data_IF_758966596218
#
_entry.id   IF_758966596218
#
_cell.length_a   1.000
_cell.length_b   1.000
_cell.length_c   1.000
_cell.angle_alpha   90.00
_cell.angle_beta   90.00
_cell.angle_gamma   90.00
#
_symmetry.space_group_name_H-M   'P 1'
#
loop_
_entity.id
_entity.type
_entity.pdbx_description
1 polymer ?
#
# COMPACT_ATOMS: atom_id res chain seq x y z
N UNK A 1 41.19 11.95 -8.95
CA UNK A 1 39.93 12.53 -10.44
C UNK A 1 40.20 10.87 -11.01
N UNK A 2 39.21 9.85 -10.56
CA UNK A 2 38.96 8.79 -11.24
C UNK A 2 37.83 8.69 -11.40
N UNK A 3 37.34 9.30 -12.65
CA UNK A 3 35.72 9.08 -13.38
C UNK A 3 35.79 7.24 -13.67
N UNK A 4 35.41 6.41 -12.72
CA UNK A 4 34.87 5.34 -13.08
C UNK A 4 34.01 4.89 -14.38
N UNK A 5 33.94 5.23 -15.52
CA UNK A 5 33.19 5.41 -16.23
C UNK A 5 32.71 3.97 -15.77
N UNK A 6 30.96 4.01 -15.76
CA UNK A 6 30.24 3.03 -15.55
C UNK A 6 29.91 2.52 -17.24
N UNK A 7 30.63 1.61 -17.45
CA UNK A 7 30.51 1.18 -18.84
C UNK A 7 29.18 0.75 -19.34
N UNK A 8 28.38 1.43 -19.54
CA UNK A 8 26.88 1.87 -20.33
C UNK A 8 26.68 0.56 -21.29
N UNK A 9 26.52 -0.82 -20.99
CA UNK A 9 25.86 -2.04 -21.76
C UNK A 9 25.02 -1.09 -23.01
N UNK A 10 25.41 -1.50 -23.92
CA UNK A 10 24.85 -0.55 -24.98
C UNK A 10 23.11 -1.03 -24.84
N UNK A 11 22.38 -0.83 -25.46
CA UNK A 11 20.82 -1.19 -25.25
C UNK A 11 20.40 -2.38 -26.01
N UNK A 12 21.03 -2.43 -27.05
CA UNK A 12 21.22 -3.86 -27.63
C UNK A 12 21.39 -4.60 -27.36
N UNK A 13 22.34 -4.83 -26.19
CA UNK A 13 22.61 -6.17 -25.71
C UNK A 13 21.42 -6.39 -24.50
N UNK A 14 20.49 -5.74 -24.29
CA UNK A 14 19.73 -5.66 -22.71
C UNK A 14 19.00 -6.65 -23.11
N UNK A 15 18.69 -7.96 -22.06
CA UNK A 15 17.57 -9.14 -22.31
C UNK A 15 16.98 -9.14 -21.47
N UNK A 16 15.49 -8.29 -21.87
CA UNK A 16 14.29 -8.18 -20.69
C UNK A 16 13.57 -10.09 -20.75
N UNK A 17 13.30 -10.54 -19.77
CA UNK A 17 12.93 -11.43 -19.03
C UNK A 17 12.04 -11.42 -19.18
N UNK A 18 10.61 -12.10 -19.02
CA UNK A 18 9.18 -12.49 -19.18
C UNK A 18 9.07 -13.79 -18.62
N UNK A 19 7.88 -13.65 -17.82
CA UNK A 19 6.70 -14.71 -17.49
C UNK A 19 7.37 -16.06 -17.20
N UNK A 20 8.19 -17.55 -18.47
CA UNK A 20 8.43 -18.83 -17.67
C UNK A 20 10.22 -18.44 -18.02
N UNK A 21 10.82 -17.48 -18.60
CA UNK A 21 12.15 -17.12 -18.39
C UNK A 21 12.58 -16.46 -17.00
N UNK A 22 11.64 -16.12 -16.07
CA UNK A 22 11.89 -15.50 -14.86
C UNK A 22 12.69 -16.59 -13.96
N UNK A 23 13.95 -16.49 -13.03
CA UNK A 23 14.25 -16.75 -12.47
C UNK A 23 13.28 -17.43 -11.19
N UNK A 24 12.83 -18.69 -10.39
CA UNK A 24 12.41 -18.92 -9.38
C UNK A 24 12.15 -17.81 -8.27
N UNK A 25 13.24 -17.31 -8.28
CA UNK A 25 13.02 -16.12 -6.98
C UNK A 25 12.19 -14.99 -7.13
N UNK A 26 12.34 -14.35 -8.67
CA UNK A 26 11.30 -13.79 -9.37
C UNK A 26 9.80 -14.23 -9.59
N UNK A 27 9.57 -15.94 -9.98
CA UNK A 27 8.26 -16.02 -9.62
C UNK A 27 8.01 -16.37 -8.34
N UNK A 28 8.18 -16.72 -7.08
CA UNK A 28 7.93 -16.42 -6.11
C UNK A 28 7.39 -14.95 -5.57
N UNK A 29 8.49 -13.85 -5.90
CA UNK A 29 8.21 -12.53 -5.81
C UNK A 29 6.86 -12.24 -6.37
N UNK A 30 6.35 -12.47 -7.89
CA UNK A 30 5.29 -12.54 -8.20
C UNK A 30 4.76 -12.71 -7.61
N UNK A 31 4.19 -14.06 -7.56
CA UNK A 31 3.44 -14.71 -6.64
C UNK A 31 2.98 -14.20 -5.03
N UNK A 32 3.85 -13.92 -4.38
CA UNK A 32 3.81 -13.50 -3.58
C UNK A 32 2.78 -11.54 -3.55
N UNK A 33 3.30 -11.09 -4.94
CA UNK A 33 2.77 -9.69 -4.81
C UNK A 33 1.54 -9.86 -5.31
N UNK A 34 0.98 -10.81 -6.19
CA UNK A 34 -0.41 -10.91 -6.81
C UNK A 34 -1.39 -11.18 -5.37
N UNK A 35 -0.76 -12.08 -4.48
CA UNK A 35 -1.52 -12.20 -3.37
C UNK A 35 -1.82 -10.92 -2.06
N UNK A 36 -0.73 -10.28 -1.77
CA UNK A 36 -1.12 -9.17 -1.59
C UNK A 36 -1.95 -8.02 -1.85
N UNK A 37 -1.58 -8.04 -3.36
CA UNK A 37 -2.74 -6.85 -4.43
C UNK A 37 -4.14 -7.74 -4.17
N UNK A 38 -4.41 -9.24 -4.35
CA UNK A 38 -5.64 -9.58 -4.06
C UNK A 38 -5.83 -9.28 -2.49
N UNK A 39 -5.47 -9.24 -1.39
CA UNK A 39 -5.53 -9.02 -0.31
C UNK A 39 -6.24 -7.57 0.16
N UNK A 40 -5.06 -6.88 -0.77
CA UNK A 40 -5.29 -4.95 -0.76
C UNK A 40 -6.80 -4.62 -1.20
N UNK A 41 -6.97 -5.23 -2.37
CA UNK A 41 -8.05 -4.69 -3.38
C UNK A 41 -9.18 -5.47 -2.19
N UNK A 42 -9.32 -6.46 -1.76
CA UNK A 42 -10.31 -6.77 -0.74
C UNK A 42 -10.19 -5.49 0.35
N UNK A 43 -9.46 -5.57 0.78
CA UNK A 43 -9.12 -4.54 2.66
C UNK A 43 -9.91 -3.39 2.17
N UNK A 44 -9.95 -2.86 0.66
CA UNK A 44 -10.12 -1.32 0.09
C UNK A 44 -11.52 -1.59 0.29
N UNK A 45 -12.50 -2.31 0.14
CA UNK A 45 -13.69 -2.52 0.04
C UNK A 45 -14.32 -1.91 2.03
N UNK A 46 -13.55 -1.94 2.52
CA UNK A 46 -13.42 -1.49 3.77
C UNK A 46 -13.82 -0.43 4.14
N UNK A 47 -13.32 1.05 3.16
CA UNK A 47 -13.83 1.76 3.31
C UNK A 47 -15.29 2.57 2.61
N UNK A 48 -15.65 1.49 2.15
CA UNK A 48 -17.08 2.05 1.76
C UNK A 48 -18.32 2.13 3.42
N UNK A 49 -18.10 0.77 4.03
CA UNK A 49 -18.76 0.60 5.30
C UNK A 49 -17.82 1.80 6.40
N UNK A 50 -16.92 1.64 6.44
CA UNK A 50 -16.25 2.85 7.50
C UNK A 50 -16.97 4.46 7.01
N UNK A 51 -17.26 4.52 6.00
CA UNK A 51 -17.86 6.26 5.44
C UNK A 51 -19.06 5.82 5.74
N UNK A 52 -19.99 5.37 5.36
CA UNK A 52 -21.63 4.78 5.64
C UNK A 52 -21.98 4.79 7.26
N UNK A 53 -21.09 4.20 8.07
CA UNK A 53 -21.32 4.06 9.35
C UNK A 53 -20.87 5.38 10.06
N UNK A 54 -19.63 6.37 10.22
CA UNK A 54 -19.83 7.55 10.02
C UNK A 54 -20.63 8.27 9.71
N UNK A 55 -20.68 8.33 8.55
CA UNK A 55 -21.92 9.44 8.10
C UNK A 55 -23.28 9.16 9.28
N UNK A 56 -23.71 7.58 9.18
CA UNK A 56 -24.67 7.46 9.65
C UNK A 56 -24.73 7.69 11.42
N UNK A 57 -23.78 7.37 11.74
CA UNK A 57 -23.13 7.72 13.17
C UNK A 57 -23.47 9.74 13.48
N UNK A 58 -22.58 10.08 12.83
CA UNK A 58 -22.96 11.74 12.31
C UNK A 58 -24.15 12.12 12.66
N UNK A 59 -24.99 11.50 11.49
CA UNK A 59 -26.49 11.81 11.06
C UNK A 59 -27.24 12.00 12.38
N UNK A 60 -27.22 10.41 13.29
CA UNK A 60 -27.80 9.99 14.20
C UNK A 60 -27.63 11.15 15.25
N UNK A 61 -26.32 11.59 15.95
CA UNK A 61 -25.59 12.42 16.88
C UNK A 61 -26.41 13.79 16.35
N UNK A 62 -26.67 14.26 15.05
CA UNK A 62 -26.97 15.50 14.94
C UNK A 62 -28.73 15.93 15.09
N UNK A 63 -29.36 14.90 15.02
CA UNK A 63 -30.41 14.16 14.76
C UNK A 63 -31.18 14.46 15.64
N UNK A 64 -30.57 14.69 17.01
CA UNK A 64 -30.74 14.32 18.63
C UNK A 64 -31.92 15.26 19.02
N UNK A 65 -32.21 16.06 18.41
CA UNK A 65 -32.89 17.16 18.78
C UNK A 65 -34.56 17.00 17.93
N UNK A 66 -34.46 16.02 17.47
CA UNK A 66 -35.66 15.10 16.67
C UNK A 66 -36.68 14.55 17.31
N UNK A 67 -37.37 14.92 17.99
CA UNK A 67 -38.15 13.47 19.10
C UNK A 67 -39.33 13.14 18.13
N UNK A 68 -39.53 11.39 18.55
CA UNK A 68 -40.11 10.69 18.00
C UNK A 68 -41.37 9.91 19.10
N UNK A 69 -42.34 10.36 19.07
CA UNK A 69 -42.90 9.85 19.85
C UNK A 69 -42.88 10.48 21.56
N UNK A 70 -42.38 10.81 21.15
CA UNK A 70 -41.39 12.09 23.12
C UNK A 70 -40.40 11.73 23.18
N UNK A 71 -39.57 11.19 22.51
CA UNK A 71 -38.14 10.46 22.88
C UNK A 71 -37.18 10.75 21.86
N UNK A 72 -35.70 10.98 21.96
CA UNK A 72 -34.73 11.75 21.13
C UNK A 72 -35.15 10.21 19.46
N UNK A 73 -34.31 10.40 18.91
CA UNK A 73 -34.43 9.64 17.80
C UNK A 73 -33.62 8.59 17.52
N UNK A 74 -32.85 8.97 18.42
CA UNK A 74 -31.48 7.76 18.31
C UNK A 74 -31.91 6.35 19.45
N UNK A 75 -33.27 6.91 20.78
CA UNK A 75 -33.38 5.98 21.16
C UNK A 75 -34.03 5.14 20.48
N UNK A 76 -35.13 5.92 19.94
CA UNK A 76 -36.17 5.58 19.24
C UNK A 76 -35.63 4.21 18.31
N UNK A 77 -34.66 4.73 17.33
CA UNK A 77 -34.28 3.95 16.64
C UNK A 77 -33.34 2.27 16.89
N UNK A 78 -32.90 2.62 18.48
CA UNK A 78 -32.23 1.69 18.83
C UNK A 78 -33.24 0.81 19.57
N UNK A 79 -34.38 1.00 19.97
CA UNK A 79 -35.24 0.26 20.46
C UNK A 79 -36.44 -0.39 19.73
N UNK A 80 -36.95 -0.14 18.33
CA UNK A 80 -37.61 -0.29 17.35
C UNK A 80 -37.30 -0.58 16.34
N UNK A 81 -36.10 -0.41 16.23
CA UNK A 81 -35.54 -0.89 14.82
C UNK A 81 -34.19 -1.80 14.74
N UNK A 82 -33.05 -1.30 15.91
CA UNK A 82 -32.16 -2.33 15.84
C UNK A 82 -31.16 -1.57 17.21
N UNK A 83 -29.98 -2.18 17.85
CA UNK A 83 -29.37 -2.09 18.98
C UNK A 83 -28.42 -1.62 18.18
N UNK A 84 -27.89 -1.90 16.83
CA UNK A 84 -26.87 -1.49 15.78
C UNK A 84 -26.75 0.21 16.08
N UNK A 85 -27.91 0.86 15.95
CA UNK A 85 -28.07 2.50 16.20
C UNK A 85 -27.79 2.94 17.40
N UNK A 86 -26.96 2.14 18.20
CA UNK A 86 -26.52 2.71 19.19
C UNK A 86 -25.34 3.42 18.92
N UNK A 87 -25.29 4.56 19.40
CA UNK A 87 -23.80 5.19 18.96
C UNK A 87 -22.56 4.65 19.34
N UNK A 88 -22.29 3.93 20.22
CA UNK A 88 -21.32 3.24 20.76
C UNK A 88 -20.96 2.27 20.01
N UNK A 89 -22.41 1.70 19.94
CA UNK A 89 -21.87 0.31 18.78
C UNK A 89 -21.27 0.44 17.20
N UNK A 90 -22.11 2.07 17.04
CA UNK A 90 -21.18 2.57 15.77
C UNK A 90 -20.00 2.94 15.75
N UNK A 91 -19.68 3.70 16.61
CA UNK A 91 -18.10 3.59 16.64
C UNK A 91 -17.06 2.96 16.73
N UNK A 92 -18.03 1.54 17.58
CA UNK A 92 -16.62 0.04 17.83
C UNK A 92 -16.78 -0.70 16.37
N UNK A 93 -17.69 -0.43 15.41
CA UNK A 93 -17.98 -0.92 13.87
C UNK A 93 -17.15 0.20 12.86
N UNK A 94 -17.47 1.77 13.11
CA UNK A 94 -16.10 2.88 12.24
C UNK A 94 -14.31 2.00 12.74
N UNK A 95 -14.44 1.79 14.12
CA UNK A 95 -12.88 1.47 14.55
C UNK A 95 -12.41 -0.27 13.99
N UNK A 96 -13.73 -1.12 13.92
CA UNK A 96 -13.29 -2.11 13.42
C UNK A 96 -12.95 -1.89 11.36
N UNK A 97 -14.02 -1.16 10.64
CA UNK A 97 -13.84 -1.11 9.61
C UNK A 97 -12.44 -0.03 9.28
N UNK A 98 -11.88 1.01 9.85
CA UNK A 98 -10.90 1.61 10.27
C UNK A 98 -9.50 0.39 10.00
N UNK A 99 -9.64 -0.21 10.83
CA UNK A 99 -8.64 -1.07 11.37
C UNK A 99 -8.39 -2.30 10.27
N UNK A 100 -9.35 -2.50 9.66
CA UNK A 100 -9.39 -3.82 8.56
C UNK A 100 -9.13 -3.50 7.42
N UNK A 101 -9.58 -1.93 7.34
CA UNK A 101 -9.19 -1.07 5.89
C UNK A 101 -7.63 -0.61 5.70
N UNK A 102 -6.62 0.15 7.30
CA UNK A 102 -5.81 -0.07 7.18
C UNK A 102 -4.84 -1.06 7.37
N UNK A 103 -4.75 -2.27 7.95
CA UNK A 103 -4.13 -3.55 8.23
C UNK A 103 -3.88 -4.06 6.56
N UNK A 104 -4.95 -3.94 5.71
CA UNK A 104 -5.63 -5.18 4.97
C UNK A 104 -4.83 -4.35 3.70
N UNK A 105 -4.76 -2.95 3.67
CA UNK A 105 -4.21 -2.12 2.47
C UNK A 105 -2.45 -2.20 2.93
N UNK A 106 -1.97 -2.06 4.06
CA UNK A 106 -0.19 -1.78 4.38
C UNK A 106 0.54 -2.02 3.19
N UNK A 107 0.53 -3.44 2.63
CA UNK A 107 1.38 -4.08 2.14
C UNK A 107 0.39 -4.14 0.37
N UNK A 108 -0.41 -3.76 0.10
CA UNK A 108 -0.80 -3.30 -0.61
C UNK A 108 0.42 -2.13 -1.22
N UNK A 109 -0.23 -1.06 -0.42
CA UNK A 109 0.71 0.88 -0.45
C UNK A 109 1.98 0.17 -0.92
N UNK A 110 2.66 -0.57 -0.29
CA UNK A 110 3.89 -1.21 -0.61
C UNK A 110 4.27 -1.78 -1.79
N UNK A 111 3.74 -2.96 -2.14
CA UNK A 111 4.14 -2.89 -3.62
C UNK A 111 3.58 -2.19 -5.02
N UNK A 112 2.49 -1.45 -4.66
CA UNK A 112 2.19 -0.64 -5.90
C UNK A 112 3.06 1.03 -5.20
N UNK A 113 4.37 1.04 -4.47
CA UNK A 113 4.98 2.36 -4.68
C UNK A 113 3.79 3.68 -4.41
N UNK A 114 2.75 3.43 -3.67
CA UNK A 114 2.09 4.42 -3.09
C UNK A 114 2.44 4.61 -1.80
N UNK A 115 3.08 4.71 -0.94
CA UNK A 115 3.64 4.92 -0.09
C UNK A 115 4.34 6.01 0.20
N UNK A 116 4.09 6.95 1.22
CA UNK A 116 4.68 8.52 1.02
C UNK A 116 6.34 7.88 1.58
N UNK A 117 7.09 9.14 0.58
CA UNK A 117 8.52 8.59 0.90
C UNK A 117 9.24 10.52 0.85
N UNK A 118 10.35 9.98 1.65
CA UNK A 118 10.88 11.09 1.58
C UNK A 118 12.09 11.53 0.43
N UNK A 119 11.65 11.64 -0.56
CA UNK A 119 12.45 11.50 -2.16
C UNK A 119 13.69 12.32 -2.41
N UNK A 120 13.39 13.33 -1.65
CA UNK A 120 14.98 14.08 -1.90
C UNK A 120 16.17 13.90 -1.90
N UNK A 121 16.75 12.50 -1.05
CA UNK A 121 17.86 12.47 -0.72
C UNK A 121 17.64 11.42 -1.93
N UNK A 122 16.81 10.19 -2.09
CA UNK A 122 16.95 8.91 -2.94
C UNK A 122 16.96 9.71 -4.15
N UNK A 123 16.38 10.78 -5.19
CA UNK A 123 16.31 11.03 -5.98
C UNK A 123 17.46 11.27 -7.16
N UNK A 124 18.34 12.04 -5.89
CA UNK A 124 19.95 12.07 -6.31
C UNK A 124 20.76 11.38 -6.18
N UNK A 125 20.41 10.04 -6.14
CA UNK A 125 21.38 8.67 -6.16
C UNK A 125 20.96 7.94 -7.59
N UNK A 126 22.49 7.75 -7.68
CA UNK A 126 22.41 6.85 -8.90
C UNK A 126 21.67 5.73 -8.74
N UNK A 127 21.46 4.76 -9.38
CA UNK A 127 20.09 3.55 -9.47
C UNK A 127 20.81 2.57 -8.31
N UNK A 128 21.78 2.15 -8.44
CA UNK A 128 22.96 1.60 -7.85
C UNK A 128 23.06 1.36 -6.35
N UNK A 129 23.11 2.77 -5.92
CA UNK A 129 22.66 3.40 -4.94
C UNK A 129 21.47 3.63 -3.88
N UNK A 130 20.51 3.33 -4.97
CA UNK A 130 19.16 3.57 -4.53
C UNK A 130 18.34 2.10 -4.34
N UNK A 131 19.51 1.24 -5.19
CA UNK A 131 18.89 -0.21 -4.57
C UNK A 131 19.71 -0.78 -3.60
N UNK A 132 21.02 -0.29 -3.32
CA UNK A 132 21.44 -0.65 -1.85
C UNK A 132 21.01 -0.44 -0.88
N UNK A 133 20.20 1.16 -1.01
CA UNK A 133 19.39 1.65 0.20
C UNK A 133 18.37 0.81 0.48
N UNK A 134 17.25 1.12 -0.88
CA UNK A 134 16.32 -0.52 -0.66
C UNK A 134 16.66 -1.68 0.25
N UNK A 135 17.58 -2.18 -0.40
CA UNK A 135 18.11 -3.64 0.38
C UNK A 135 18.58 -3.66 1.40
N UNK A 136 19.09 -2.96 1.74
CA UNK A 136 19.84 -2.35 3.31
C UNK A 136 18.56 -2.07 4.54
N UNK A 137 17.77 -0.91 4.16
CA UNK A 137 15.95 -0.44 4.57
C UNK A 137 15.53 -1.99 5.11
N UNK A 138 15.02 -2.68 3.76
CA UNK A 138 14.26 -3.79 3.70
C UNK A 138 15.11 -5.04 4.59
N UNK A 139 15.97 -5.45 4.75
CA UNK A 139 16.78 -6.49 5.79
C UNK A 139 16.97 -5.69 6.59
N UNK A 140 17.36 -4.65 7.09
CA UNK A 140 17.83 -4.30 8.66
C UNK A 140 16.92 -3.71 9.29
N UNK A 141 15.89 -2.74 9.10
CA UNK A 141 14.54 -2.26 9.39
C UNK A 141 13.18 -2.75 8.88
N UNK A 142 12.91 -3.38 7.88
CA UNK A 142 11.24 -3.82 7.59
C UNK A 142 11.02 -4.88 8.05
N UNK A 143 11.94 -5.33 7.53
CA UNK A 143 11.69 -7.31 8.09
C UNK A 143 11.93 -7.53 9.46
N UNK A 144 13.32 -7.15 10.24
CA UNK A 144 13.28 -7.55 11.64
C UNK A 144 11.80 -6.39 12.44
N UNK A 145 11.88 -5.52 11.90
CA UNK A 145 10.57 -4.36 12.61
C UNK A 145 9.43 -5.53 12.43
N UNK A 146 8.80 -5.66 11.50
CA UNK A 146 7.57 -6.48 11.07
C UNK A 146 7.68 -7.57 11.44
N UNK A 147 8.52 -8.57 11.40
CA UNK A 147 8.14 -9.79 12.65
C UNK A 147 8.01 -9.76 14.01
N UNK A 148 9.01 -8.35 14.68
CA UNK A 148 9.03 -8.23 16.00
C UNK A 148 7.34 -7.58 16.48
N UNK A 149 6.84 -6.73 15.38
CA UNK A 149 5.63 -6.36 15.70
C UNK A 149 3.99 -7.31 15.63
N UNK A 150 4.54 -8.55 14.38
CA UNK A 150 3.57 -9.47 14.15
C UNK A 150 3.69 -9.96 15.32
N UNK A 151 5.40 -10.51 16.56
CA UNK A 151 4.96 -11.05 17.55
C UNK A 151 4.19 -10.73 18.49
N UNK A 152 4.38 -9.22 19.26
CA UNK A 152 3.82 -8.75 19.78
C UNK A 152 2.07 -8.60 19.58
N UNK A 153 1.93 -8.49 18.40
CA UNK A 153 0.18 -8.19 18.03
C UNK A 153 -0.14 -9.83 18.09
N UNK A 154 0.37 -11.03 17.59
CA UNK A 154 -0.16 -12.33 18.04
C UNK A 154 -0.48 -12.57 19.41
N UNK A 155 0.49 -11.89 20.26
CA UNK A 155 0.69 -11.90 21.87
C UNK A 155 -0.65 -11.40 22.31
N UNK A 156 -1.03 -9.97 21.49
CA UNK A 156 -1.80 -9.07 21.80
C UNK A 156 -3.81 -9.74 21.49
N UNK A 157 -3.50 -10.74 20.28
CA UNK A 157 -4.75 -10.94 20.01
C UNK A 157 -5.08 -12.70 20.72
N UNK A 158 -3.80 -13.29 20.90
CA UNK A 158 -4.13 -13.97 21.85
C UNK A 158 -4.60 -13.98 23.24
N UNK A 159 -4.42 -13.09 23.85
CA UNK A 159 -4.77 -12.52 25.08
C UNK A 159 -5.83 -11.91 25.29
N UNK A 160 -6.65 -11.26 24.12
CA UNK A 160 -7.94 -11.17 23.96
C UNK A 160 -8.64 -12.28 23.68
N UNK A 161 -8.09 -13.50 22.86
CA UNK A 161 -9.15 -14.48 22.96
C UNK A 161 -9.72 -15.12 24.01
N UNK A 162 -8.30 -15.15 24.74
CA UNK A 162 -8.10 -15.93 26.40
C UNK A 162 -8.81 -15.62 27.56
N UNK A 163 -9.20 -13.91 27.71
CA UNK A 163 -9.44 -12.73 28.29
C UNK A 163 -10.56 -13.53 28.54
N UNK A 164 -11.20 -13.81 30.07
CA UNK A 164 -12.23 -13.88 30.39
C UNK A 164 -12.53 -15.26 29.94
N UNK A 165 -11.81 -16.35 29.46
CA UNK A 165 -12.38 -17.66 29.16
C UNK A 165 -13.10 -18.88 30.34
N UNK A 166 -14.28 -18.95 30.22
CA UNK A 166 -14.68 -19.81 30.98
C UNK A 166 -14.54 -21.62 30.24
N UNK A 167 -14.13 -22.68 31.04
CA UNK A 167 -13.74 -24.05 30.98
C UNK A 167 -14.63 -24.54 29.80
N UNK A 168 -15.89 -24.12 30.26
CA UNK A 168 -17.12 -24.44 28.57
C UNK A 168 -17.59 -23.73 27.70
N UNK A 169 -16.38 -22.74 27.37
CA UNK A 169 -17.08 -21.85 26.62
C UNK A 169 -15.98 -22.47 25.11
N UNK A 170 -17.15 -22.48 24.35
CA UNK A 170 -16.45 -22.79 22.69
C UNK A 170 -15.23 -21.80 22.21
N UNK A 171 -14.53 -22.31 21.54
CA UNK A 171 -13.52 -21.45 21.37
C UNK A 171 -14.14 -19.91 20.25
N UNK A 172 -15.02 -20.18 19.56
CA UNK A 172 -15.91 -19.12 19.04
C UNK A 172 -17.09 -18.17 19.39
N UNK A 173 -16.63 -18.47 20.89
CA UNK A 173 -18.14 -18.20 21.50
C UNK A 173 -17.50 -16.89 23.02
N UNK A 174 -16.12 -16.80 23.42
CA UNK A 174 -15.70 -15.98 24.19
C UNK A 174 -14.45 -15.56 23.71
N UNK A 175 -13.85 -14.22 24.97
CA UNK A 175 -13.16 -13.59 24.08
C UNK A 175 -13.46 -12.39 25.03
N UNK A 176 -12.81 -11.22 24.70
CA UNK A 176 -12.68 -9.90 25.04
C UNK A 176 -14.25 -9.54 24.87
N UNK A 177 -14.76 -8.65 25.68
CA UNK A 177 -15.67 -7.70 25.25
C UNK A 177 -15.46 -6.81 25.44
N UNK A 178 -16.30 -5.58 25.12
CA UNK A 178 -16.31 -4.04 25.12
C UNK A 178 -16.64 -3.91 26.53
N UNK A 179 -15.80 -3.09 26.99
CA UNK A 179 -15.92 -2.48 28.45
C UNK A 179 -17.18 -1.35 28.03
N UNK A 180 -18.05 -1.31 27.23
CA UNK A 180 -19.09 -0.74 27.14
C UNK A 180 -20.48 -1.53 27.23
N UNK A 181 -21.47 -1.41 27.86
CA UNK A 181 -22.30 -2.33 28.33
C UNK A 181 -23.03 -2.69 27.08
N UNK A 182 -23.24 -1.44 25.72
CA UNK A 182 -24.01 -2.08 24.44
C UNK A 182 -22.81 -2.29 23.35
N UNK A 183 -21.29 -2.61 23.83
CA UNK A 183 -20.18 -2.76 22.89
C UNK A 183 -20.46 -4.34 22.11
N UNK A 184 -19.51 -4.37 21.54
CA UNK A 184 -19.12 -5.71 20.41
C UNK A 184 -18.60 -6.53 21.06
N UNK A 185 -19.10 -8.07 21.15
CA UNK A 185 -17.99 -8.83 21.68
C UNK A 185 -17.44 -9.51 20.60
N UNK A 186 -16.66 -10.49 21.20
CA UNK A 186 -15.33 -10.77 20.13
C UNK A 186 -14.13 -9.81 19.32
N UNK A 187 -13.89 -9.10 20.56
CA UNK A 187 -12.57 -8.00 19.89
C UNK A 187 -11.70 -8.64 19.38
N UNK A 188 -11.09 -10.09 19.68
CA UNK A 188 -9.82 -10.80 18.99
C UNK A 188 -9.99 -10.71 17.36
N UNK A 189 -11.42 -11.06 17.32
CA UNK A 189 -11.10 -10.79 15.53
C UNK A 189 -10.68 -10.24 14.66
N UNK A 190 -11.12 -8.43 15.18
CA UNK A 190 -10.30 -7.54 14.48
C UNK A 190 -8.70 -7.61 15.24
N UNK A 191 -8.06 -7.94 16.10
CA UNK A 191 -7.27 -7.99 16.27
C UNK A 191 -6.04 -9.57 15.18
N UNK A 192 -6.86 -10.12 14.86
CA UNK A 192 -6.33 -11.33 14.09
C UNK A 192 -6.25 -10.61 12.78
N UNK A 193 -7.03 -9.53 11.94
CA UNK A 193 -7.32 -9.13 11.20
C UNK A 193 -5.97 -8.20 10.77
N UNK A 194 -5.58 -7.36 12.05
CA UNK A 194 -4.38 -6.96 12.16
C UNK A 194 -2.98 -7.53 12.09
N UNK A 195 -3.10 -8.98 12.54
CA UNK A 195 -1.92 -9.71 13.23
C UNK A 195 -2.21 -10.37 11.06
N UNK A 196 -2.96 -10.65 10.60
CA UNK A 196 -3.10 -11.28 9.17
C UNK A 196 -2.71 -10.00 8.53
N UNK A 197 -3.07 -8.72 8.74
CA UNK A 197 -2.29 -7.60 7.64
C UNK A 197 -1.23 -7.10 7.77
N UNK A 198 -0.59 -7.51 8.81
CA UNK A 198 0.98 -7.39 9.14
C UNK A 198 1.44 -8.66 8.52
N UNK A 199 1.57 -9.39 8.45
CA UNK A 199 1.59 -10.57 7.63
C UNK A 199 1.60 -10.60 6.39
N UNK A 200 1.24 -9.80 6.14
CA UNK A 200 0.33 -9.55 4.14
C UNK A 200 1.26 -8.50 4.28
N UNK A 201 2.01 -7.43 4.84
CA UNK A 201 2.99 -6.39 4.88
C UNK A 201 4.30 -6.65 5.10
N UNK A 202 4.63 -8.06 5.65
CA UNK A 202 6.03 -8.54 5.80
C UNK A 202 6.23 -9.85 4.42
N UNK A 203 5.07 -10.12 3.90
CA UNK A 203 5.36 -10.97 2.26
C UNK A 203 5.36 -9.39 1.14
N UNK A 204 4.77 -8.69 1.44
CA UNK A 204 5.23 -7.56 0.46
C UNK A 204 6.51 -7.13 0.46
N UNK A 205 7.09 -6.53 2.02
CA UNK A 205 8.53 -6.39 2.15
C UNK A 205 9.55 -7.57 1.78
N UNK A 206 9.18 -9.01 1.74
CA UNK A 206 9.84 -10.18 1.29
C UNK A 206 9.89 -10.18 -0.50
N UNK A 207 8.31 -9.88 -1.53
CA UNK A 207 8.29 -9.81 -2.47
C UNK A 207 9.23 -8.84 -2.99
N UNK A 208 9.74 -7.54 -2.38
CA UNK A 208 10.61 -6.17 -3.22
C UNK A 208 11.52 -6.63 -3.01
N UNK A 209 12.12 -7.53 -1.74
CA UNK A 209 13.22 -7.90 -1.11
C UNK A 209 14.32 -8.64 -2.35
N UNK A 210 12.85 -9.80 -3.09
CA UNK A 210 13.64 -10.32 -3.37
C UNK A 210 13.53 -9.91 -5.12
N UNK A 211 13.36 -9.13 -5.36
CA UNK A 211 13.29 -8.34 -6.89
C UNK A 211 14.63 -7.44 -6.49
N UNK A 212 14.70 -6.98 -5.85
CA UNK A 212 15.96 -5.70 -5.31
C UNK A 212 17.63 -6.38 -5.21
N UNK A 213 17.47 -7.62 -4.57
CA UNK A 213 18.41 -8.79 -4.27
C UNK A 213 18.84 -8.89 -5.84
N UNK A 214 18.00 -9.31 -6.64
CA UNK A 214 18.30 -9.91 -7.98
C UNK A 214 18.78 -8.92 -8.81
N UNK A 215 18.39 -7.75 -8.30
CA UNK A 215 19.24 -5.77 -9.43
C UNK A 215 20.53 -6.01 -9.00
N UNK A 216 20.88 -6.60 -7.31
CA UNK A 216 21.93 -6.36 -7.09
C UNK A 216 23.33 -7.43 -7.52
N UNK A 217 22.38 -8.27 -7.14
CA UNK A 217 23.34 -9.76 -7.69
C UNK A 217 23.13 -10.66 -8.70
N UNK A 218 21.97 -10.40 -9.61
CA UNK A 218 21.67 -11.31 -10.45
C UNK A 218 22.52 -10.26 -11.51
N UNK A 219 22.53 -10.79 -12.78
CA UNK A 219 22.98 -10.97 -14.11
C UNK A 219 22.80 -9.21 -14.55
N UNK A 220 24.34 -8.85 -14.70
CA UNK A 220 24.27 -7.22 -15.52
C UNK A 220 23.27 -6.84 -16.46
N UNK A 221 23.14 -7.67 -17.54
CA UNK A 221 22.83 -7.40 -18.68
C UNK A 221 21.22 -7.86 -18.91
N UNK A 222 20.51 -8.48 -17.70
CA UNK A 222 19.30 -9.22 -18.15
C UNK A 222 17.87 -7.79 -17.04
N UNK A 223 17.23 -7.61 -17.38
CA UNK A 223 15.70 -6.35 -17.15
C UNK A 223 15.20 -7.54 -16.57
N UNK A 224 14.55 -7.25 -15.23
CA UNK A 224 12.98 -7.66 -15.17
C UNK A 224 11.92 -6.34 -14.59
N UNK A 225 10.87 -6.80 -15.01
CA UNK A 225 9.87 -5.65 -14.28
C UNK A 225 9.83 -5.86 -12.73
N UNK A 226 10.33 -4.47 -12.81
CA UNK A 226 10.10 -3.93 -11.15
C UNK A 226 9.04 -2.94 -10.87
N UNK A 227 8.44 -2.77 -9.70
CA UNK A 227 7.59 -1.98 -9.28
C UNK A 227 7.51 -1.21 -8.80
N UNK A 228 8.90 -1.32 -7.86
CA UNK A 228 9.38 -0.40 -6.67
C UNK A 228 10.40 0.42 -6.29
N UNK A 229 10.80 -0.46 -7.35
CA UNK A 229 12.71 0.10 -8.65
C UNK A 229 12.50 -0.06 -9.73
N UNK A 230 12.35 1.43 -10.57
CA UNK A 230 12.41 1.18 -12.04
C UNK A 230 13.84 1.07 -12.50
N UNK A 231 14.28 0.53 -13.68
CA UNK A 231 15.53 0.48 -14.31
C UNK A 231 15.46 1.94 -14.92
N UNK A 232 16.88 2.32 -14.93
CA UNK A 232 17.23 3.99 -15.31
C UNK A 232 16.57 3.95 -16.33
N UNK A 233 16.71 3.17 -17.36
CA UNK A 233 15.90 3.08 -18.92
C UNK A 233 14.40 3.40 -18.86
N UNK A 234 14.00 3.25 -17.51
CA UNK A 234 12.52 3.52 -16.97
C UNK A 234 12.07 4.80 -16.56
N UNK A 235 12.94 5.53 -15.77
CA UNK A 235 12.97 6.66 -15.08
C UNK A 235 12.40 7.76 -15.61
N UNK A 236 11.20 8.28 -14.52
CA UNK A 236 10.63 9.36 -15.36
C UNK A 236 9.31 9.34 -15.55
N UNK A 237 9.05 7.67 -15.72
CA UNK A 237 7.70 7.35 -16.73
C UNK A 237 6.41 7.13 -16.08
N UNK A 238 6.59 6.91 -14.65
CA UNK A 238 5.70 6.66 -13.63
C UNK A 238 5.27 7.14 -12.48
N UNK A 239 4.12 7.81 -12.31
CA UNK A 239 3.28 8.44 -11.03
C UNK A 239 1.99 7.92 -11.08
N UNK A 240 2.54 7.04 -9.87
CA UNK A 240 1.05 6.42 -9.33
C UNK A 240 -0.05 6.07 -10.03
N UNK A 241 -0.21 5.05 -10.94
CA UNK A 241 -0.61 4.35 -11.57
C UNK A 241 -1.45 4.93 -12.63
N UNK A 242 -0.97 5.97 -13.01
CA UNK A 242 -1.18 6.61 -13.84
C UNK A 242 0.01 6.18 -15.27
N UNK A 243 -0.57 6.28 -16.51
CA UNK A 243 0.23 5.79 -17.78
C UNK A 243 1.41 7.04 -17.47
N UNK A 244 2.96 5.91 -18.18
CA UNK A 244 3.76 6.69 -17.84
C UNK A 244 3.62 8.03 -18.92
N UNK A 245 4.47 9.45 -18.53
CA UNK A 245 4.94 10.30 -19.10
C UNK A 245 5.75 9.99 -20.23
N UNK A 246 5.68 9.68 -21.57
CA UNK A 246 6.71 9.42 -22.02
C UNK A 246 7.29 10.88 -22.14
N UNK A 247 8.75 11.16 -21.42
CA UNK A 247 9.30 11.77 -21.64
C UNK A 247 10.27 11.89 -22.89
N UNK A 248 10.58 11.04 -23.49
CA UNK A 248 11.08 10.85 -24.99
C UNK A 248 9.87 11.68 -25.89
N UNK A 249 8.93 11.58 -25.93
CA UNK A 249 7.99 12.00 -26.40
C UNK A 249 8.19 13.48 -26.71
N UNK A 250 8.29 14.00 -24.81
CA UNK A 250 8.08 15.51 -24.72
C UNK A 250 9.24 16.35 -24.89
N UNK A 251 10.70 15.43 -25.19
CA UNK A 251 12.03 15.54 -25.61
C UNK A 251 11.74 16.25 -27.18
N UNK A 252 11.53 15.06 -27.80
CA UNK A 252 10.94 15.08 -29.49
C UNK A 252 10.05 16.05 -29.62
N UNK A 253 8.92 15.91 -29.09
CA UNK A 253 8.19 17.44 -29.21
C UNK A 253 8.95 18.83 -28.92
N UNK A 254 10.04 18.83 -28.07
CA UNK A 254 10.55 20.28 -27.90
C UNK A 254 11.97 20.57 -29.00
N UNK A 255 12.15 19.87 -28.98
CA UNK A 255 13.27 19.72 -30.32
C UNK A 255 12.46 19.97 -31.70
N UNK A 256 11.60 19.41 -32.10
CA UNK A 256 11.08 19.60 -33.31
C UNK A 256 10.49 21.07 -33.34
N UNK A 257 9.73 21.52 -32.10
CA UNK A 257 9.28 23.15 -31.96
C UNK A 257 11.00 24.18 -31.41
N UNK A 258 11.98 23.50 -31.98
CA UNK A 258 12.37 24.29 -31.71
C UNK A 258 13.42 24.38 -32.93
N UNK A 259 13.59 23.64 -33.74
CA UNK A 259 13.81 23.20 -34.85
C UNK A 259 12.92 24.18 -36.05
N UNK A 260 11.73 24.20 -35.88
CA UNK A 260 10.86 24.88 -36.34
C UNK A 260 11.22 26.84 -36.47
N UNK A 261 11.33 27.08 -34.57
CA UNK A 261 11.45 28.09 -34.32
C UNK A 261 12.52 28.77 -35.25
N UNK A 262 13.52 28.05 -34.99
CA UNK A 262 15.15 28.55 -36.17
C UNK A 262 14.81 28.36 -37.64
N UNK A 263 13.78 27.20 -37.87
CA UNK A 263 13.53 27.27 -39.44
C UNK A 263 12.94 28.92 -39.75
N UNK A 264 11.79 29.02 -38.82
CA UNK A 264 10.94 30.13 -39.35
C UNK A 264 11.96 31.22 -39.21
N UNK A 265 12.76 31.72 -38.01
CA UNK A 265 13.94 33.07 -38.46
C UNK A 265 14.71 32.83 -39.10
N UNK A 266 15.40 31.66 -39.30
CA UNK A 266 16.13 31.73 -41.01
C UNK A 266 15.35 32.25 -42.06
N UNK A 267 14.07 32.08 -42.68
CA UNK A 267 13.10 32.06 -43.52
C UNK A 267 13.03 34.00 -43.45
N UNK A 268 12.65 34.23 -41.85
CA UNK A 268 12.27 35.63 -41.86
C UNK A 268 13.82 36.77 -42.01
N UNK A 269 14.94 36.32 -41.52
CA UNK A 269 16.42 36.74 -42.09
C UNK A 269 16.49 36.72 -43.44
N UNK A 270 16.21 35.75 -44.33
CA UNK A 270 16.84 35.80 -45.88
C UNK A 270 15.39 36.75 -46.72
N UNK A 271 13.95 37.12 -46.24
CA UNK A 271 12.97 37.41 -46.52
C UNK A 271 13.24 39.31 -46.54
N UNK A 272 14.08 39.33 -45.36
CA UNK A 272 14.13 41.33 -44.94
C UNK A 272 15.36 41.49 -45.72
N UNK A 273 16.38 40.83 -46.55
CA UNK A 273 17.48 41.20 -47.57
C UNK A 273 16.94 40.68 -48.94
#
# INVERSE_FOLDING_TARGET
>A
MNETTSATVPATELRYLSGDELPISLKISEQLRRFVDWVGRFGSWFAMPLVLITVLDLFIRKARMIKIQGEPIQIWLRENISPVFDSTLLQELEWHSHTALFALVLGFGYIWNTHVRVDLVRETLAFRKKAWLEFIGLTVFLVPFTCVIIYYASMYAYDSWAFNRAPDCAWWQCGEISASLVGMSHRWVIKLVLVFGLVTALLAGIAVWLQVAMVLFGPKNTRYDLMTLEWPEQEGGFVEGKERVELDKVEDQLEMQSRRMRESTEADRANSR
#
